data_IF_132035252607
#
_entry.id   IF_132035252607
#
_cell.length_a   1.000
_cell.length_b   1.000
_cell.length_c   1.000
_cell.angle_alpha   90.00
_cell.angle_beta   90.00
_cell.angle_gamma   90.00
#
_symmetry.space_group_name_H-M   'P 1'
#
loop_
_entity.id
_entity.type
_entity.pdbx_description
1 polymer ?
#
# COMPACT_ATOMS: atom_id res chain seq x y z
N UNK A 1 -17.61 29.60 -0.17
CA UNK A 1 -17.88 28.52 1.31
C UNK A 1 -18.23 26.86 0.32
N UNK A 2 -17.99 26.18 0.19
CA UNK A 2 -17.98 24.57 -0.02
C UNK A 2 -18.11 24.05 1.12
N UNK A 3 -19.41 23.90 1.39
CA UNK A 3 -19.67 22.68 2.50
C UNK A 3 -19.31 21.56 2.25
N UNK A 4 -18.03 21.17 2.42
CA UNK A 4 -17.58 19.15 1.86
C UNK A 4 -18.74 18.81 2.99
N UNK A 5 -19.33 18.16 2.56
CA UNK A 5 -20.06 17.33 3.77
C UNK A 5 -19.33 16.01 4.19
N UNK A 6 -17.95 16.59 5.44
CA UNK A 6 -18.08 15.59 6.40
C UNK A 6 -18.44 14.68 6.92
N UNK A 7 -18.47 13.32 6.51
CA UNK A 7 -19.64 12.57 7.41
C UNK A 7 -19.08 12.24 8.69
N UNK A 8 -20.56 12.68 9.80
CA UNK A 8 -19.78 12.55 11.29
C UNK A 8 -18.82 11.47 11.19
N UNK A 9 -17.87 11.45 11.81
CA UNK A 9 -16.75 10.45 12.13
C UNK A 9 -17.98 9.53 13.08
N UNK A 10 -18.22 8.03 12.64
CA UNK A 10 -19.08 7.54 13.65
C UNK A 10 -18.32 5.87 13.36
N UNK A 11 -18.64 5.09 14.39
CA UNK A 11 -18.42 3.91 14.68
C UNK A 11 -18.35 3.04 13.38
N UNK A 12 -19.52 3.07 12.63
CA UNK A 12 -19.84 2.49 11.65
C UNK A 12 -18.87 3.13 10.31
N UNK A 13 -19.12 3.99 10.45
CA UNK A 13 -18.98 4.70 9.11
C UNK A 13 -16.96 4.24 8.89
N UNK A 14 -16.27 4.15 10.19
CA UNK A 14 -15.15 3.92 10.35
C UNK A 14 -14.56 2.53 10.29
N UNK A 15 -15.42 2.10 10.22
CA UNK A 15 -16.09 0.10 10.51
C UNK A 15 -15.73 0.10 8.72
N UNK A 16 -16.69 0.75 8.00
CA UNK A 16 -16.45 0.52 6.39
C UNK A 16 -15.23 0.58 6.07
N UNK A 17 -15.04 1.84 6.08
CA UNK A 17 -13.71 2.75 5.83
C UNK A 17 -12.33 1.22 6.17
N UNK A 18 -12.34 1.02 7.09
CA UNK A 18 -11.47 -0.12 7.34
C UNK A 18 -11.65 -1.61 6.56
N UNK A 19 -12.75 -1.70 6.88
CA UNK A 19 -13.07 -3.11 5.29
C UNK A 19 -12.66 -2.92 3.93
N UNK A 20 -13.11 -1.54 3.66
CA UNK A 20 -13.24 -1.21 2.15
C UNK A 20 -10.90 -1.34 2.41
N UNK A 21 -10.60 -0.92 3.13
CA UNK A 21 -8.65 -0.34 3.09
C UNK A 21 -8.29 -1.87 2.97
N UNK A 22 -9.34 -3.12 3.81
CA UNK A 22 -8.64 -3.89 3.79
C UNK A 22 -8.70 -5.52 2.36
N UNK A 23 -9.82 -5.09 2.08
CA UNK A 23 -10.55 -5.56 0.73
C UNK A 23 -9.83 -4.83 -0.47
N UNK A 24 -8.66 -3.39 -0.67
CA UNK A 24 -8.60 -2.79 -1.49
C UNK A 24 -7.25 -3.13 -1.04
N UNK A 25 -6.44 -3.22 -0.41
CA UNK A 25 -5.21 -4.25 0.42
C UNK A 25 -5.16 -5.23 -0.49
N UNK A 26 -5.37 -6.05 -0.21
CA UNK A 26 -5.46 -7.46 -0.33
C UNK A 26 -5.73 -7.88 -2.13
N UNK A 27 -6.60 -6.67 -2.56
CA UNK A 27 -7.14 -6.73 -4.05
C UNK A 27 -5.42 -6.45 -4.47
N UNK A 28 -5.26 -5.01 -4.20
CA UNK A 28 -4.30 -4.73 -5.24
C UNK A 28 -2.62 -5.54 -5.00
N UNK A 29 -2.54 -6.14 -3.88
CA UNK A 29 -1.74 -7.23 -3.68
C UNK A 29 -1.66 -8.34 -4.35
N UNK A 30 -2.69 -8.41 -4.25
CA UNK A 30 -3.24 -9.66 -5.55
C UNK A 30 -2.66 -9.35 -7.21
N UNK A 31 -3.64 -8.42 -7.11
CA UNK A 31 -3.44 -7.66 -8.55
C UNK A 31 -1.45 -7.65 -9.13
N UNK A 32 -1.23 -7.07 -8.30
CA UNK A 32 0.55 -6.36 -8.32
C UNK A 32 1.07 -7.32 -8.02
N UNK A 33 1.25 -8.82 -7.16
CA UNK A 33 1.67 -9.88 -7.75
C UNK A 33 1.16 -10.76 -9.01
N UNK A 34 0.16 -10.84 -9.50
CA UNK A 34 0.16 -11.33 -10.82
C UNK A 34 0.65 -10.29 -12.02
N UNK A 35 0.55 -9.35 -11.72
CA UNK A 35 0.79 -8.32 -12.89
C UNK A 35 2.27 -8.29 -13.12
N UNK A 36 3.03 -8.15 -11.57
CA UNK A 36 4.21 -8.01 -11.63
C UNK A 36 5.26 -9.22 -11.56
N UNK A 37 4.70 -10.75 -11.45
CA UNK A 37 5.44 -12.03 -11.84
C UNK A 37 4.76 -11.99 -13.30
N UNK A 38 3.54 -11.64 -14.03
CA UNK A 38 3.15 -11.96 -15.52
C UNK A 38 3.85 -11.31 -16.18
N UNK A 39 4.07 -10.21 -15.94
CA UNK A 39 4.74 -8.84 -16.68
C UNK A 39 6.53 -9.59 -16.75
N UNK A 40 7.23 -9.68 -15.73
CA UNK A 40 8.29 -10.29 -15.64
C UNK A 40 8.49 -11.60 -16.41
N UNK A 41 7.73 -12.45 -16.50
CA UNK A 41 7.77 -13.75 -16.95
C UNK A 41 7.96 -13.50 -18.67
N UNK A 42 6.80 -12.70 -18.64
CA UNK A 42 6.49 -12.61 -20.41
C UNK A 42 7.35 -11.93 -21.05
N UNK A 43 7.78 -10.82 -20.51
CA UNK A 43 9.04 -10.13 -20.43
C UNK A 43 10.46 -10.94 -21.15
N UNK A 44 10.35 -11.40 -20.27
CA UNK A 44 11.87 -12.74 -19.90
C UNK A 44 12.05 -13.50 -21.01
N UNK A 45 10.55 -14.21 -21.40
CA UNK A 45 10.65 -15.34 -22.43
C UNK A 45 10.22 -14.62 -23.37
N UNK A 46 10.29 -13.28 -23.74
CA UNK A 46 9.96 -12.79 -25.40
C UNK A 46 11.42 -12.13 -25.55
N UNK A 47 12.44 -11.56 -24.43
CA UNK A 47 13.59 -11.11 -24.69
C UNK A 47 14.67 -12.67 -24.72
N UNK A 48 14.80 -13.19 -24.21
CA UNK A 48 15.68 -14.68 -23.82
C UNK A 48 15.04 -16.13 -24.94
N UNK A 49 13.82 -16.41 -24.32
CA UNK A 49 13.22 -17.21 -25.13
C UNK A 49 13.41 -17.06 -26.85
N UNK A 50 12.93 -15.84 -27.44
CA UNK A 50 12.94 -15.78 -28.79
C UNK A 50 14.35 -15.30 -28.98
N UNK A 51 15.56 -15.24 -28.12
CA UNK A 51 16.83 -14.91 -28.41
C UNK A 51 16.64 -13.63 -29.41
N UNK A 52 16.06 -12.59 -28.88
CA UNK A 52 15.57 -11.07 -29.23
C UNK A 52 16.48 -10.32 -28.95
N UNK A 53 18.38 -10.68 -29.18
CA UNK A 53 19.28 -9.67 -28.58
C UNK A 53 19.55 -8.21 -29.28
N UNK A 54 18.38 -7.48 -30.31
CA UNK A 54 18.61 -6.09 -30.16
C UNK A 54 18.29 -5.72 -28.68
N UNK A 55 19.02 -4.18 -28.72
CA UNK A 55 18.97 -3.33 -27.91
C UNK A 55 17.50 -2.80 -27.44
N UNK A 56 16.54 -2.69 -28.17
CA UNK A 56 15.23 -2.06 -28.15
C UNK A 56 14.38 -3.04 -27.43
N UNK A 57 15.07 -4.76 -27.48
CA UNK A 57 13.93 -5.72 -27.00
C UNK A 57 14.56 -5.63 -25.16
N UNK A 58 15.81 -4.61 -24.73
CA UNK A 58 16.11 -4.96 -23.79
C UNK A 58 14.98 -4.05 -22.76
N UNK A 59 14.51 -3.08 -23.35
CA UNK A 59 13.72 -2.31 -22.62
C UNK A 59 12.16 -2.74 -22.30
N UNK A 60 11.97 -4.09 -23.18
CA UNK A 60 10.71 -4.74 -22.41
C UNK A 60 11.44 -5.65 -20.95
N UNK A 61 12.60 -5.95 -20.96
CA UNK A 61 13.07 -6.87 -19.78
C UNK A 61 13.00 -5.32 -18.66
N UNK A 62 13.57 -4.67 -18.90
CA UNK A 62 13.70 -3.40 -17.68
C UNK A 62 11.79 -3.21 -17.30
N UNK A 63 11.00 -3.29 -18.26
CA UNK A 63 9.31 -3.01 -18.26
C UNK A 63 9.63 -3.83 -16.95
N UNK A 64 9.14 -5.82 -17.49
CA UNK A 64 8.78 -6.54 -16.59
C UNK A 64 9.99 -6.45 -15.84
N UNK A 65 11.02 -6.46 -15.54
CA UNK A 65 11.49 -6.02 -13.96
C UNK A 65 11.23 -4.74 -12.80
N UNK A 66 10.78 -3.61 -13.53
CA UNK A 66 10.07 -2.39 -13.11
C UNK A 66 9.13 -3.04 -12.39
N UNK A 67 8.18 -3.46 -13.22
CA UNK A 67 6.69 -3.53 -13.14
C UNK A 67 6.60 -4.93 -11.71
N UNK A 68 7.39 -5.74 -11.37
CA UNK A 68 7.94 -6.27 -10.39
C UNK A 68 8.07 -5.91 -9.54
N UNK A 69 8.98 -4.81 -9.62
CA UNK A 69 9.55 -4.04 -8.57
C UNK A 69 8.59 -3.01 -7.90
N UNK A 70 7.58 -2.51 -8.59
CA UNK A 70 6.88 -1.71 -8.06
C UNK A 70 5.34 -2.08 -7.46
N UNK A 71 4.89 -3.68 -8.15
CA UNK A 71 3.79 -4.51 -7.39
C UNK A 71 4.33 -4.92 -6.00
N UNK A 72 5.50 -4.61 -5.31
CA UNK A 72 6.33 -4.68 -4.34
C UNK A 72 5.90 -3.62 -3.54
N UNK A 73 5.81 -2.62 -4.27
CA UNK A 73 5.39 -1.38 -2.74
C UNK A 73 4.19 -1.49 -2.28
N UNK A 74 3.42 -2.04 -3.35
CA UNK A 74 1.45 -1.88 -2.92
C UNK A 74 1.41 -2.32 -1.39
N UNK A 75 2.15 -3.38 -0.73
CA UNK A 75 1.79 -3.75 0.70
C UNK A 75 2.38 -2.88 1.92
N UNK A 76 3.76 -1.58 1.15
CA UNK A 76 4.26 -0.59 1.76
C UNK A 76 3.29 0.56 2.05
N UNK A 77 2.50 0.59 0.61
CA UNK A 77 1.59 1.90 0.57
C UNK A 77 0.22 1.74 1.96
N UNK A 78 0.09 0.34 2.08
CA UNK A 78 -1.48 -0.07 3.07
C UNK A 78 -0.79 -0.78 4.41
N UNK A 79 0.83 -0.08 4.71
CA UNK A 79 1.66 -0.68 6.09
C UNK A 79 0.58 -0.40 7.04
N UNK A 80 0.33 1.11 7.41
CA UNK A 80 -0.47 1.27 8.47
C UNK A 80 -2.09 1.48 8.30
N UNK A 81 -3.14 0.77 8.50
CA UNK A 81 -4.68 1.06 8.41
C UNK A 81 -4.91 2.39 8.65
N UNK A 82 -5.96 2.87 8.42
CA UNK A 82 -6.96 4.30 8.66
C UNK A 82 -6.87 4.52 9.97
N UNK A 83 -7.54 3.37 10.97
CA UNK A 83 -7.54 3.43 12.43
C UNK A 83 -6.41 4.15 13.06
N UNK A 84 -5.44 3.67 12.68
CA UNK A 84 -3.88 4.02 13.36
C UNK A 84 -3.25 5.12 12.71
N UNK A 85 -3.68 5.19 11.78
CA UNK A 85 -3.08 7.00 10.92
C UNK A 85 -3.92 7.92 12.03
N UNK A 86 -5.39 8.11 11.85
CA UNK A 86 -6.37 8.72 12.52
C UNK A 86 -5.98 9.31 14.20
N UNK A 87 -5.27 8.53 14.74
CA UNK A 87 -5.04 8.74 15.78
C UNK A 87 -4.33 9.99 15.70
N UNK A 88 -3.03 10.28 14.62
CA UNK A 88 -2.45 10.88 14.67
C UNK A 88 -2.97 12.84 14.10
N UNK A 89 -4.80 12.57 13.64
CA UNK A 89 -5.04 13.97 12.77
C UNK A 89 -5.06 15.06 13.66
N UNK A 90 -5.48 15.64 13.58
CA UNK A 90 -5.68 16.84 14.51
C UNK A 90 -7.26 17.08 14.37
N UNK A 91 -7.97 16.56 14.07
CA UNK A 91 -9.70 16.80 14.34
C UNK A 91 -9.66 15.41 15.69
N UNK A 92 -10.24 16.19 16.63
CA UNK A 92 -10.53 15.69 17.84
C UNK A 92 -11.62 14.48 18.29
N UNK A 93 -12.02 14.35 17.46
CA UNK A 93 -13.69 13.62 17.45
C UNK A 93 -13.23 12.32 16.54
N UNK A 94 -12.62 12.65 15.57
CA UNK A 94 -11.70 11.68 14.83
C UNK A 94 -11.22 10.45 15.16
N UNK A 95 -9.97 11.17 16.02
CA UNK A 95 -9.24 10.43 17.07
C UNK A 95 -9.78 9.80 18.12
N UNK A 96 -11.41 10.53 18.89
CA UNK A 96 -11.82 9.80 19.82
C UNK A 96 -12.29 8.12 19.26
N UNK A 97 -13.27 8.42 18.12
CA UNK A 97 -14.09 7.53 17.37
C UNK A 97 -12.99 6.74 17.11
N UNK A 98 -11.82 6.60 16.78
CA UNK A 98 -10.82 6.03 16.63
C UNK A 98 -9.95 5.71 17.81
N UNK A 99 -10.08 5.43 18.52
CA UNK A 99 -9.53 5.33 19.90
C UNK A 99 -10.95 3.90 20.41
N UNK A 100 -11.80 4.59 20.44
CA UNK A 100 -13.06 3.99 20.62
C UNK A 100 -13.29 2.54 19.74
N UNK A 101 -12.89 2.68 18.50
CA UNK A 101 -13.05 1.55 17.94
C UNK A 101 -11.78 0.31 17.63
N UNK A 102 -11.08 1.17 17.80
CA UNK A 102 -9.47 0.24 18.12
C UNK A 102 -9.68 -0.79 19.44
N UNK A 103 -10.50 0.05 21.03
CA UNK A 103 -10.66 -0.56 21.89
C UNK A 103 -11.73 -1.50 21.55
N UNK A 104 -12.58 -1.28 21.08
CA UNK A 104 -14.05 -2.64 20.68
C UNK A 104 -13.89 -3.71 19.42
N UNK A 105 -12.87 -3.22 19.24
CA UNK A 105 -12.04 -4.39 18.16
C UNK A 105 -10.84 -4.70 17.81
N UNK A 106 -10.07 -4.44 19.32
CA UNK A 106 -8.71 -5.03 19.49
C UNK A 106 -8.18 -5.73 19.02
N UNK A 107 -8.92 -7.16 18.87
CA UNK A 107 -7.97 -8.58 18.36
C UNK A 107 -7.78 -8.03 16.64
N UNK A 108 -8.39 -7.24 15.94
CA UNK A 108 -8.91 -7.46 14.56
C UNK A 108 -8.14 -6.49 14.07
N UNK A 109 -7.86 -5.54 14.69
CA UNK A 109 -7.31 -3.89 14.26
C UNK A 109 -6.12 -4.34 14.67
N UNK A 110 -5.55 -4.81 15.46
CA UNK A 110 -3.82 -4.82 15.88
C UNK A 110 -3.13 -6.45 15.30
N UNK A 111 -4.06 -7.31 14.64
CA UNK A 111 -3.85 -8.76 13.97
C UNK A 111 -3.51 -8.22 12.57
N UNK A 112 -4.08 -7.02 11.89
CA UNK A 112 -4.14 -6.43 10.70
C UNK A 112 -2.93 -5.25 10.99
N UNK A 113 -2.40 -4.80 11.75
CA UNK A 113 -1.20 -4.24 12.09
C UNK A 113 -0.01 -4.69 11.77
N UNK A 114 0.14 -6.07 13.35
CA UNK A 114 1.25 -7.19 13.83
C UNK A 114 1.37 -7.44 11.89
N UNK A 115 0.83 -8.04 10.99
CA UNK A 115 0.89 -8.68 10.07
C UNK A 115 1.68 -8.07 9.38
N UNK A 116 1.20 -6.44 8.87
CA UNK A 116 2.09 -5.35 8.27
C UNK A 116 3.29 -4.99 8.91
N UNK A 117 3.22 -4.53 10.10
CA UNK A 117 4.23 -4.38 10.28
C UNK A 117 5.49 -4.76 11.37
N UNK A 118 4.95 -6.82 11.93
CA UNK A 118 5.91 -7.44 12.05
C UNK A 118 5.87 -8.55 10.94
N UNK A 119 5.21 -9.18 10.34
CA UNK A 119 5.26 -9.57 9.51
C UNK A 119 5.19 -11.37 9.86
N UNK A 120 5.94 -11.90 9.81
CA UNK A 120 6.69 -13.66 10.94
C UNK A 120 7.65 -13.35 12.28
N UNK A 121 7.65 -11.62 12.20
CA UNK A 121 8.38 -11.52 13.78
C UNK A 121 7.54 -11.51 14.84
N UNK A 122 7.89 -11.72 16.19
CA UNK A 122 7.36 -11.75 17.04
C UNK A 122 6.28 -10.33 17.30
N UNK A 123 5.26 -10.12 17.31
CA UNK A 123 4.28 -9.15 17.83
C UNK A 123 3.53 -8.92 18.80
N UNK A 124 4.02 -10.02 19.93
CA UNK A 124 3.61 -9.25 21.72
C UNK A 124 3.30 -8.41 22.24
N UNK A 125 4.77 -7.38 22.02
CA UNK A 125 4.72 -6.00 22.48
C UNK A 125 2.96 -5.30 22.04
N UNK A 126 2.88 -5.28 20.71
CA UNK A 126 1.80 -4.66 19.91
C UNK A 126 0.12 -4.95 20.51
N UNK A 127 0.24 -5.86 21.41
CA UNK A 127 -1.01 -6.82 21.52
C UNK A 127 -0.98 -6.32 23.24
N UNK A 128 0.24 -6.38 24.16
CA UNK A 128 0.13 -5.65 25.25
C UNK A 128 0.25 -4.40 25.48
N UNK A 129 0.56 -3.67 24.05
CA UNK A 129 0.83 -2.10 24.80
C UNK A 129 -1.06 -1.56 24.80
N UNK A 130 -0.64 -0.57 25.72
CA UNK A 130 -1.59 0.50 26.08
C UNK A 130 -2.22 1.51 25.02
N UNK A 131 -2.63 2.49 25.15
CA UNK A 131 -2.68 3.39 23.75
C UNK A 131 -1.76 4.22 24.11
N UNK A 132 -1.19 4.70 24.49
CA UNK A 132 -0.38 5.84 24.52
C UNK A 132 1.04 4.92 24.22
N UNK A 133 1.22 3.47 24.40
CA UNK A 133 2.47 2.91 24.02
C UNK A 133 2.10 2.40 22.21
N UNK A 134 0.83 2.37 22.24
CA UNK A 134 0.65 1.93 20.80
C UNK A 134 0.69 3.16 19.72
N UNK A 135 0.42 4.51 20.17
CA UNK A 135 1.25 5.83 19.24
C UNK A 135 2.48 5.64 19.24
N UNK A 136 3.27 4.99 20.63
CA UNK A 136 4.87 5.09 20.35
C UNK A 136 5.40 4.16 19.34
N UNK A 137 4.42 3.01 19.07
CA UNK A 137 5.23 2.23 18.26
C UNK A 137 4.88 2.33 16.71
N UNK A 138 3.84 2.94 16.70
CA UNK A 138 3.39 3.31 15.01
C UNK A 138 4.06 4.88 14.80
N UNK A 139 4.41 5.75 16.05
CA UNK A 139 5.14 7.24 15.80
C UNK A 139 5.55 7.29 14.37
N UNK A 140 6.91 6.09 14.38
CA UNK A 140 8.10 6.20 13.73
C UNK A 140 7.75 6.30 11.90
N UNK A 141 6.94 4.90 11.99
CA UNK A 141 5.94 4.81 10.68
C UNK A 141 5.41 5.89 10.47
N UNK A 142 4.55 6.28 10.54
CA UNK A 142 3.89 7.67 10.32
C UNK A 142 4.71 9.08 10.33
N UNK A 143 5.92 8.95 10.33
CA UNK A 143 7.10 10.17 9.53
C UNK A 143 6.77 10.17 8.22
N UNK A 144 6.61 9.01 7.69
CA UNK A 144 6.33 8.66 6.12
C UNK A 144 5.01 8.34 5.64
N UNK A 145 4.40 9.25 5.00
CA UNK A 145 2.99 9.20 4.28
C UNK A 145 2.96 8.11 3.37
N UNK A 146 3.09 6.90 3.48
CA UNK A 146 3.53 5.80 2.54
C UNK A 146 1.99 5.93 1.54
N UNK A 147 0.92 5.73 2.06
CA UNK A 147 -0.32 6.15 1.05
C UNK A 147 -0.51 7.11 0.00
N UNK A 148 0.05 8.24 0.87
CA UNK A 148 0.25 9.28 -0.16
C UNK A 148 1.38 9.59 -1.31
N UNK A 149 2.54 9.08 -0.77
CA UNK A 149 3.41 8.52 -1.03
C UNK A 149 3.20 7.57 -2.65
N UNK A 150 2.74 6.77 -2.15
CA UNK A 150 2.51 5.58 -3.41
C UNK A 150 1.03 5.64 -4.74
N UNK A 151 0.42 6.73 -4.54
CA UNK A 151 0.11 7.22 -5.17
C UNK A 151 0.81 8.51 -6.07
N UNK A 152 1.32 9.29 -5.55
CA UNK A 152 3.15 9.69 -6.60
C UNK A 152 3.40 9.14 -7.40
N UNK A 153 3.96 7.99 -6.91
CA UNK A 153 4.91 7.30 -7.03
C UNK A 153 4.26 6.35 -8.52
N UNK A 154 2.69 6.00 -7.91
CA UNK A 154 2.10 5.27 -9.43
C UNK A 154 1.86 6.34 -10.61
N UNK A 155 1.38 7.20 -10.31
CA UNK A 155 0.95 8.43 -11.49
C UNK A 155 2.23 9.45 -12.30
N UNK A 156 3.56 9.57 -11.30
CA UNK A 156 4.24 10.23 -11.83
C UNK A 156 5.49 9.49 -12.22
N UNK A 157 5.65 8.46 -11.90
CA UNK A 157 7.19 7.28 -12.01
C UNK A 157 6.92 6.38 -12.52
N UNK A 158 5.64 5.32 -11.80
CA UNK A 158 5.53 4.06 -12.92
C UNK A 158 4.83 4.24 -14.16
N UNK A 159 3.58 4.87 -14.23
CA UNK A 159 2.78 5.42 -15.70
C UNK A 159 4.08 5.97 -16.48
N UNK A 160 4.97 6.89 -16.30
CA UNK A 160 5.61 7.47 -17.74
C UNK A 160 6.42 6.66 -18.07
N UNK A 161 7.69 5.72 -16.68
CA UNK A 161 8.36 5.27 -17.07
C UNK A 161 7.72 3.76 -18.00
N UNK A 162 6.55 3.53 -17.79
CA UNK A 162 6.15 2.12 -18.40
C UNK A 162 5.60 2.33 -19.99
N UNK A 163 5.69 3.63 -20.09
CA UNK A 163 4.92 4.06 -21.18
C UNK A 163 6.59 5.06 -22.22
N UNK A 164 7.80 5.11 -21.32
CA UNK A 164 9.11 4.93 -22.35
C UNK A 164 9.08 4.12 -22.56
N UNK A 165 9.32 2.95 -21.80
CA UNK A 165 9.93 1.72 -22.28
C UNK A 165 9.11 1.22 -23.36
N UNK A 166 7.61 1.22 -23.23
CA UNK A 166 6.94 0.72 -23.93
C UNK A 166 7.51 1.56 -25.62
N UNK A 167 7.53 2.48 -25.62
CA UNK A 167 7.57 3.15 -26.71
C UNK A 167 9.09 3.28 -27.32
N UNK A 168 10.27 2.65 -26.68
CA UNK A 168 11.28 2.46 -27.12
C UNK A 168 11.00 0.45 -27.73
N UNK A 169 10.32 0.02 -27.34
CA UNK A 169 10.10 -1.42 -27.51
C UNK A 169 9.59 -1.57 -29.05
N UNK A 170 8.43 -0.16 -29.54
CA UNK A 170 7.85 -0.82 -30.34
C UNK A 170 8.05 0.97 -31.75
N UNK A 171 9.80 1.14 -30.82
CA UNK A 171 10.36 2.54 -31.99
C UNK A 171 10.56 1.74 -32.86
N UNK A 172 11.36 1.72 -34.50
CA UNK A 172 10.69 1.15 -36.39
C UNK A 172 12.54 2.27 -36.21
#
# INVERSE_FOLDING_TARGET
>A
MTRTNYVTPSLETLNLEFENEIFWNRFLERAGFIVGYGAYVICFVIVFGLKLEAVKYASLFYLGLFTRLSSLLIGKFYEIPVVFRNLFSENKELVAVSQDYIRTHREKTLKRLAANLFGMNDSSSLYQANEEELVEIIRPKMQKPWKKAGRIYFFFVYIPVVFILIGISLWT
#
